data_IF_465504001954
#
_entry.id   IF_465504001954
#
_cell.length_a   1.000
_cell.length_b   1.000
_cell.length_c   1.000
_cell.angle_alpha   90.00
_cell.angle_beta   90.00
_cell.angle_gamma   90.00
#
_symmetry.space_group_name_H-M   'P 1'
#
loop_
_entity.id
_entity.type
_entity.pdbx_description
1 polymer ?
#
# COMPACT_ATOMS: atom_id res chain seq x y z
N UNK A 1 -14.97 11.53 -14.92
CA UNK A 1 -14.05 10.84 -14.71
C UNK A 1 -14.74 9.80 -13.60
N UNK A 2 -14.78 8.78 -13.18
CA UNK A 2 -15.21 7.69 -12.37
C UNK A 2 -14.80 7.88 -10.53
N UNK A 3 -15.69 7.52 -10.04
CA UNK A 3 -14.89 7.70 -8.32
C UNK A 3 -13.81 6.91 -8.16
N UNK A 4 -13.53 5.93 -9.03
CA UNK A 4 -12.34 5.21 -8.69
C UNK A 4 -11.26 6.09 -9.29
N UNK A 5 -11.30 7.01 -10.20
CA UNK A 5 -10.48 7.63 -10.65
C UNK A 5 -9.80 8.38 -10.43
N UNK A 6 -10.69 9.31 -9.74
CA UNK A 6 -10.90 10.06 -8.45
C UNK A 6 -9.79 10.23 -7.62
N UNK A 7 -10.66 8.72 -6.46
CA UNK A 7 -9.83 8.28 -5.27
C UNK A 7 -8.09 8.19 -5.63
N UNK A 8 -8.05 7.53 -6.27
CA UNK A 8 -6.68 6.82 -7.03
C UNK A 8 -5.54 7.99 -6.93
N UNK A 9 -6.26 9.69 -7.40
CA UNK A 9 -5.41 11.27 -7.84
C UNK A 9 -5.34 11.44 -6.13
N UNK A 10 -5.86 11.68 -5.09
CA UNK A 10 -6.32 12.11 -3.57
C UNK A 10 -5.02 11.84 -2.82
N UNK A 11 -4.38 10.91 -3.47
CA UNK A 11 -2.58 10.61 -2.38
C UNK A 11 -1.65 11.26 -3.10
N UNK A 12 -2.00 12.45 -4.33
CA UNK A 12 -1.00 13.22 -4.66
C UNK A 12 -1.18 14.46 -3.84
N UNK A 13 -2.28 15.12 -2.82
CA UNK A 13 -2.62 16.28 -2.64
C UNK A 13 -1.82 16.24 -1.40
N UNK A 14 -1.09 14.95 -0.67
CA UNK A 14 -0.55 15.27 0.26
C UNK A 14 0.73 14.49 0.74
N UNK A 15 1.52 14.54 -0.57
CA UNK A 15 2.78 13.64 -0.23
C UNK A 15 3.97 13.54 0.83
N UNK A 16 4.44 14.70 1.38
CA UNK A 16 5.03 14.73 2.48
C UNK A 16 4.40 14.43 3.48
N UNK A 17 2.82 14.06 4.10
CA UNK A 17 2.34 13.84 5.08
C UNK A 17 2.27 12.25 4.66
N UNK A 18 2.15 12.09 3.80
CA UNK A 18 2.00 10.86 3.45
C UNK A 18 3.59 9.73 3.85
N UNK A 19 4.59 10.42 3.18
CA UNK A 19 5.80 9.89 3.23
C UNK A 19 6.16 9.70 5.35
N UNK A 20 5.79 10.90 5.77
CA UNK A 20 5.68 10.56 7.77
C UNK A 20 5.36 9.80 8.11
N UNK A 21 4.06 9.05 7.68
CA UNK A 21 2.64 8.84 8.72
C UNK A 21 2.51 7.60 8.34
N UNK A 22 2.61 7.22 6.70
CA UNK A 22 2.58 5.75 6.33
C UNK A 22 3.20 5.03 7.23
N UNK A 23 2.82 3.38 7.24
CA UNK A 23 3.95 2.48 7.80
C UNK A 23 4.76 2.27 6.75
N UNK A 24 5.88 1.94 7.14
CA UNK A 24 6.86 0.80 6.19
C UNK A 24 6.81 -0.73 6.40
N UNK A 25 7.45 -1.36 5.47
CA UNK A 25 7.06 -2.69 5.71
C UNK A 25 8.28 -3.59 6.47
N UNK A 26 8.34 -4.73 7.26
CA UNK A 26 9.03 -5.40 7.74
C UNK A 26 10.29 -6.13 7.21
N UNK A 27 11.70 -5.73 7.57
CA UNK A 27 12.64 -6.36 6.80
C UNK A 27 12.62 -8.20 5.95
N UNK A 28 12.00 -9.12 6.84
CA UNK A 28 11.24 -9.82 6.59
C UNK A 28 10.38 -9.96 5.30
N UNK A 29 9.87 -9.04 4.72
CA UNK A 29 8.74 -9.28 4.20
C UNK A 29 9.52 -9.49 2.65
N UNK A 30 10.93 -8.43 2.87
CA UNK A 30 11.56 -8.53 1.71
C UNK A 30 12.55 -9.22 1.34
N UNK A 31 13.21 -10.39 2.44
CA UNK A 31 13.84 -11.20 2.45
C UNK A 31 13.14 -12.80 1.83
N UNK A 32 12.08 -12.85 1.91
CA UNK A 32 10.93 -14.06 1.79
C UNK A 32 10.92 -13.50 0.50
N UNK A 33 10.36 -12.25 0.37
CA UNK A 33 9.87 -11.94 -1.29
C UNK A 33 11.04 -12.54 -2.58
N UNK A 34 12.33 -12.22 -1.71
CA UNK A 34 13.74 -12.46 -2.51
C UNK A 34 14.09 -13.95 -2.77
N UNK A 35 13.84 -14.65 -1.22
CA UNK A 35 14.53 -15.84 -1.41
C UNK A 35 13.52 -16.97 -2.14
N UNK A 36 12.02 -16.58 -2.04
CA UNK A 36 11.05 -17.44 -2.93
C UNK A 36 11.40 -17.00 -4.70
N UNK A 37 11.93 -15.96 -4.70
CA UNK A 37 11.48 -15.51 -6.35
C UNK A 37 12.62 -16.01 -6.89
N UNK A 38 13.51 -16.49 -6.07
CA UNK A 38 15.22 -16.56 -6.47
C UNK A 38 15.86 -15.08 -7.25
N UNK A 39 15.73 -13.99 -6.71
CA UNK A 39 16.56 -12.79 -7.23
C UNK A 39 17.59 -12.58 -6.60
N UNK A 40 18.41 -12.24 -7.53
CA UNK A 40 20.11 -12.03 -7.79
C UNK A 40 20.40 -10.90 -8.30
N UNK A 41 21.70 -10.33 -7.99
CA UNK A 41 22.03 -8.93 -8.19
C UNK A 41 21.74 -8.45 -9.50
N UNK A 42 21.62 -8.80 -10.27
CA UNK A 42 21.52 -8.56 -11.98
C UNK A 42 20.16 -8.71 -11.94
N UNK A 43 18.89 -8.89 -11.12
CA UNK A 43 17.76 -8.68 -11.56
C UNK A 43 16.91 -7.44 -11.54
N UNK A 44 16.62 -7.19 -12.60
CA UNK A 44 15.76 -5.85 -12.76
C UNK A 44 13.80 -6.35 -12.21
N UNK A 45 13.97 -4.94 -11.29
CA UNK A 45 12.68 -5.21 -11.15
C UNK A 45 11.93 -3.79 -11.29
N UNK A 46 10.12 -4.53 -11.57
CA UNK A 46 9.32 -3.11 -11.87
C UNK A 46 8.69 -2.72 -10.63
N UNK A 47 8.30 -1.75 -9.64
CA UNK A 47 7.34 -1.37 -8.78
C UNK A 47 6.15 -0.46 -9.86
N UNK A 48 4.99 -0.84 -8.92
CA UNK A 48 3.77 0.03 -9.20
C UNK A 48 3.09 0.22 -8.45
N UNK A 49 3.11 2.18 -8.43
CA UNK A 49 2.51 2.99 -7.48
C UNK A 49 3.74 2.65 -6.42
N UNK A 50 5.09 3.27 -6.61
CA UNK A 50 6.06 3.71 -5.27
C UNK A 50 5.60 4.33 -4.12
N UNK A 51 4.69 5.24 -4.42
CA UNK A 51 4.55 6.32 -3.29
C UNK A 51 5.57 7.60 -3.47
N UNK A 52 6.21 7.00 -2.08
CA UNK A 52 6.91 8.00 -1.56
C UNK A 52 8.51 6.71 -1.74
N UNK A 53 8.47 5.74 -1.98
CA UNK A 53 9.59 4.63 -1.98
C UNK A 53 9.70 3.68 -0.45
N UNK A 54 8.75 3.44 0.15
CA UNK A 54 8.70 2.58 1.25
C UNK A 54 9.09 1.79 0.88
N UNK A 55 8.56 0.34 0.02
CA UNK A 55 8.74 -0.84 -0.84
C UNK A 55 9.78 -0.65 -1.25
N UNK A 56 10.37 0.56 -2.23
CA UNK A 56 11.71 0.44 -2.83
C UNK A 56 12.75 0.63 -2.33
N UNK A 57 13.35 1.23 -1.46
CA UNK A 57 14.02 1.80 -0.38
C UNK A 57 14.58 0.36 -0.18
N UNK A 58 14.25 -1.07 0.79
CA UNK A 58 14.57 -1.69 0.84
C UNK A 58 15.74 -2.69 -0.02
N UNK A 59 14.77 -2.44 -1.23
CA UNK A 59 15.30 -3.06 -2.46
C UNK A 59 16.57 -2.55 -3.08
N UNK A 60 16.53 -1.23 -3.15
CA UNK A 60 17.63 -0.49 -3.34
C UNK A 60 18.51 -0.65 -2.55
N UNK A 61 18.36 -0.88 -1.46
CA UNK A 61 19.65 -0.85 -0.69
C UNK A 61 20.32 -2.16 -1.21
N UNK A 62 19.41 -3.38 -1.20
CA UNK A 62 20.02 -4.42 -1.93
C UNK A 62 20.68 -4.79 -3.02
N UNK A 63 20.55 -3.72 -3.62
CA UNK A 63 21.48 -3.47 -4.87
C UNK A 63 20.71 -3.67 -6.73
N UNK A 64 19.42 -3.97 -5.91
CA UNK A 64 18.63 -4.09 -7.32
C UNK A 64 18.51 -2.84 -8.50
N UNK A 65 18.41 -3.21 -9.63
CA UNK A 65 17.62 -2.00 -10.63
C UNK A 65 16.33 -2.27 -10.63
N UNK A 66 15.92 -0.87 -10.30
CA UNK A 66 14.35 -0.47 -10.21
C UNK A 66 13.73 0.12 -10.69
N UNK A 67 13.06 0.19 -11.84
CA UNK A 67 12.12 0.75 -12.36
C UNK A 67 10.81 1.08 -11.96
N UNK A 68 10.54 2.41 -11.16
CA UNK A 68 8.68 2.57 -10.69
C UNK A 68 7.93 3.62 -11.55
N UNK A 69 6.97 3.00 -11.34
CA UNK A 69 5.53 3.83 -12.00
C UNK A 69 4.69 4.68 -11.27
N UNK A 70 4.73 6.03 -11.09
CA UNK A 70 3.99 6.75 -10.39
C UNK A 70 2.77 7.92 -10.84
N UNK A 71 1.99 7.25 -10.82
CA UNK A 71 0.83 8.06 -11.05
C UNK A 71 0.45 9.50 -10.43
N UNK A 72 1.00 9.79 -9.41
CA UNK A 72 0.65 11.33 -9.09
C UNK A 72 2.47 11.93 -9.11
N UNK A 73 1.70 12.62 -9.64
CA UNK A 73 3.60 14.17 -10.22
C UNK A 73 3.59 14.47 -8.70
N UNK A 74 3.17 15.00 -7.85
CA UNK A 74 3.99 15.32 -6.42
C UNK A 74 4.33 13.93 -5.84
N UNK A 75 3.80 12.58 -5.97
CA UNK A 75 4.97 11.84 -5.39
C UNK A 75 5.61 11.62 -6.15
N UNK A 76 5.22 11.55 -7.53
CA UNK A 76 6.88 11.22 -8.36
C UNK A 76 8.13 12.22 -8.27
N UNK A 77 7.70 13.27 -7.65
CA UNK A 77 8.71 14.05 -7.50
C UNK A 77 9.51 14.38 -5.99
N UNK A 78 8.58 13.50 -5.18
CA UNK A 78 8.65 13.52 -3.56
C UNK A 78 9.73 12.15 -3.83
N UNK A 79 9.02 11.19 -4.48
CA UNK A 79 10.15 9.84 -4.40
C UNK A 79 11.60 9.99 -5.27
N UNK A 80 11.66 10.97 -6.44
CA UNK A 80 12.74 11.06 -6.68
C UNK A 80 13.80 12.00 -5.87
N UNK A 81 13.16 12.56 -4.86
CA UNK A 81 14.17 13.05 -3.73
C UNK A 81 14.31 12.65 -2.76
N UNK A 82 13.28 11.81 -2.35
CA UNK A 82 13.72 10.52 -1.54
C UNK A 82 14.85 9.01 -1.91
N UNK A 83 14.71 9.05 -3.07
CA UNK A 83 15.35 8.05 -3.24
C UNK A 83 16.63 8.65 -4.41
N UNK A 84 17.46 9.63 -4.46
CA UNK A 84 18.03 10.57 -4.83
C UNK A 84 19.49 9.82 -5.05
N UNK A 85 19.97 9.03 -3.54
CA UNK A 85 20.55 8.66 -3.18
C UNK A 85 21.39 7.34 -3.95
N UNK A 86 20.14 6.18 -4.35
CA UNK A 86 20.32 5.23 -4.91
C UNK A 86 19.89 5.23 -6.68
N UNK A 87 21.41 5.16 -7.05
CA UNK A 87 21.82 5.29 -8.49
C UNK A 87 21.09 3.87 -9.74
N UNK A 88 20.10 3.13 -8.79
CA UNK A 88 20.11 1.40 -9.77
C UNK A 88 18.32 2.12 -9.29
N UNK A 89 17.93 3.19 -8.92
CA UNK A 89 16.20 3.16 -9.04
C UNK A 89 15.93 4.41 -9.88
N UNK A 90 15.04 4.23 -10.42
CA UNK A 90 14.39 5.13 -11.97
C UNK A 90 13.04 5.22 -11.40
N UNK A 91 12.52 6.87 -11.30
CA UNK A 91 10.92 6.77 -10.91
C UNK A 91 10.38 7.82 -12.25
N UNK A 92 9.59 6.90 -12.95
CA UNK A 92 8.72 7.87 -14.13
C UNK A 92 7.08 8.20 -13.28
N UNK A 93 6.85 9.38 -13.83
CA UNK A 93 5.26 9.77 -13.76
C UNK A 93 4.57 9.30 -14.94
N UNK A 94 3.16 8.86 -14.47
CA UNK A 94 2.21 8.52 -15.48
C UNK A 94 1.61 7.10 -14.85
N UNK A 95 0.40 6.97 -15.31
CA UNK A 95 -0.72 5.63 -15.01
C UNK A 95 0.02 4.47 -15.64
N UNK A 96 0.56 3.42 -14.94
CA UNK A 96 0.80 2.32 -15.20
C UNK A 96 -0.10 1.50 -16.58
N UNK A 97 -1.07 1.71 -16.59
CA UNK A 97 -1.84 0.92 -17.68
C UNK A 97 -1.54 2.04 -19.31
N UNK A 98 -0.99 3.17 -19.17
CA UNK A 98 -0.56 3.78 -20.76
C UNK A 98 1.00 3.94 -20.93
N UNK A 99 1.88 3.83 -19.69
CA UNK A 99 3.52 4.05 -20.05
C UNK A 99 3.51 2.38 -21.06
N UNK A 100 4.32 3.10 -21.81
CA UNK A 100 5.42 1.86 -22.64
C UNK A 100 6.48 1.42 -21.76
N UNK A 101 6.47 0.48 -21.66
CA UNK A 101 7.53 -0.68 -20.86
C UNK A 101 7.39 -1.83 -21.43
N UNK A 102 8.81 -2.08 -21.92
CA UNK A 102 9.78 -3.09 -22.54
C UNK A 102 8.95 -4.73 -22.34
N UNK A 103 8.62 -5.49 -23.46
CA UNK A 103 8.09 -6.49 -22.77
C UNK A 103 9.19 -7.52 -22.58
N UNK A 104 8.97 -8.72 -22.06
CA UNK A 104 9.66 -9.77 -21.00
C UNK A 104 10.99 -9.51 -20.57
N UNK A 105 11.30 -8.30 -19.89
CA UNK A 105 12.42 -7.52 -19.57
C UNK A 105 12.79 -7.71 -18.06
N UNK A 106 11.37 -8.06 -17.16
CA UNK A 106 11.84 -7.59 -16.02
C UNK A 106 11.76 -9.04 -14.91
N UNK A 107 12.63 -9.37 -14.12
CA UNK A 107 12.21 -10.55 -13.56
C UNK A 107 11.17 -10.88 -11.89
N UNK A 108 10.94 -9.12 -11.81
CA UNK A 108 10.01 -9.28 -10.94
C UNK A 108 8.54 -7.86 -11.34
N UNK A 109 7.83 -7.97 -10.94
CA UNK A 109 6.78 -7.08 -10.74
C UNK A 109 6.53 -7.03 -9.70
N UNK A 110 6.03 -5.89 -9.00
CA UNK A 110 5.59 -5.63 -7.93
C UNK A 110 4.68 -4.23 -7.21
N UNK A 111 4.11 -4.38 -6.48
CA UNK A 111 3.29 -3.60 -5.53
C UNK A 111 2.93 -3.52 -4.66
N UNK A 112 3.06 -2.48 -3.63
CA UNK A 112 2.72 -2.43 -2.51
C UNK A 112 1.55 -1.40 -1.97
N UNK A 113 0.60 -2.07 -1.73
CA UNK A 113 -0.62 -0.95 -1.52
C UNK A 113 -0.92 -0.34 -2.13
N UNK A 114 -0.71 -1.04 -3.72
CA UNK A 114 -1.04 0.19 -5.19
C UNK A 114 -1.79 -0.66 -5.97
N UNK A 115 -1.73 -2.25 -5.69
CA UNK A 115 -2.22 -3.18 -7.07
C UNK A 115 -3.58 -2.88 -7.13
N UNK A 116 -4.60 -2.93 -6.47
CA UNK A 116 -5.85 -2.63 -6.21
C UNK A 116 -6.54 -1.27 -7.26
N UNK A 117 -5.45 -0.55 -7.35
CA UNK A 117 -5.59 1.01 -8.13
C UNK A 117 -5.34 0.66 -9.23
N UNK A 118 -5.04 -0.56 -9.99
CA UNK A 118 -4.70 -0.52 -11.47
C UNK A 118 -5.99 -1.03 -11.88
N UNK A 119 -6.09 -0.34 -13.74
CA UNK A 119 -7.67 -0.43 -14.29
C UNK A 119 -7.68 -2.49 -14.21
N UNK A 120 -8.64 -2.81 -14.36
CA UNK A 120 -8.80 -4.64 -14.00
C UNK A 120 -8.31 -4.80 -15.93
N UNK A 121 -8.67 -3.85 -16.74
CA UNK A 121 -7.96 -4.29 -17.64
C UNK A 121 -6.49 -4.72 -18.37
N UNK A 122 -6.09 -4.12 -17.65
CA UNK A 122 -4.11 -4.00 -17.50
C UNK A 122 -3.64 -4.93 -16.16
N UNK A 123 -4.40 -4.93 -15.22
CA UNK A 123 -4.17 -5.06 -14.08
C UNK A 123 -2.95 -6.66 -14.02
N UNK A 124 -3.73 -7.57 -14.41
CA UNK A 124 -2.49 -9.14 -14.64
C UNK A 124 -2.14 -8.59 -16.11
N UNK A 125 -2.96 -8.84 -17.14
CA UNK A 125 -2.42 -8.26 -18.79
C UNK A 125 -1.10 -7.94 -19.23
N UNK A 126 -0.64 -6.54 -18.51
CA UNK A 126 0.50 -5.73 -18.44
C UNK A 126 1.84 -6.57 -17.63
N UNK A 127 1.56 -6.64 -15.98
CA UNK A 127 2.52 -7.82 -15.80
C UNK A 127 3.14 -8.14 -16.48
N UNK A 128 2.05 -9.36 -17.19
CA UNK A 128 2.31 -10.49 -17.18
C UNK A 128 3.32 -10.57 -18.68
N UNK A 129 3.26 -9.58 -19.55
CA UNK A 129 3.57 -8.77 -21.00
C UNK A 129 4.91 -8.57 -20.70
N UNK A 130 5.19 -7.62 -19.75
CA UNK A 130 6.67 -7.25 -19.19
C UNK A 130 7.68 -7.77 -18.51
N UNK A 131 6.82 -9.26 -18.06
CA UNK A 131 7.61 -10.05 -16.62
C UNK A 131 8.28 -10.91 -17.75
N UNK A 132 9.46 -11.34 -17.68
CA UNK A 132 10.13 -12.58 -18.53
C UNK A 132 10.02 -13.74 -17.99
N UNK A 133 10.26 -14.72 -19.10
CA UNK A 133 9.83 -16.12 -18.49
C UNK A 133 10.12 -16.51 -17.38
N UNK A 134 8.88 -17.35 -16.57
CA UNK A 134 9.15 -17.28 -15.04
C UNK A 134 9.33 -16.34 -14.15
N UNK A 135 9.10 -14.94 -14.41
CA UNK A 135 9.24 -13.90 -13.55
C UNK A 135 8.17 -14.34 -12.97
N UNK A 136 8.33 -13.19 -11.86
CA UNK A 136 6.97 -13.14 -10.63
C UNK A 136 6.17 -11.95 -10.59
N UNK A 137 4.86 -11.81 -9.97
CA UNK A 137 4.12 -11.08 -9.37
C UNK A 137 3.95 -11.06 -8.57
N UNK A 138 4.74 -9.66 -7.69
CA UNK A 138 4.15 -10.00 -6.02
C UNK A 138 3.15 -8.54 -5.38
N UNK A 139 2.12 -9.09 -4.95
CA UNK A 139 1.44 -8.34 -4.29
C UNK A 139 1.23 -8.00 -2.78
N UNK A 140 1.86 -6.90 -2.43
CA UNK A 140 1.53 -6.49 -0.88
C UNK A 140 0.22 -5.67 0.00
N UNK A 141 0.26 -6.25 0.31
CA UNK A 141 -1.06 -5.34 1.44
C UNK A 141 -0.79 -4.92 2.84
N UNK A 142 -1.24 -3.37 3.48
CA UNK A 142 -1.07 -3.28 4.43
C UNK A 142 -2.81 -3.47 4.82
N UNK A 143 -2.59 -4.54 5.23
CA UNK A 143 -4.29 -5.00 6.12
C UNK A 143 -4.50 -4.76 7.74
N UNK A 144 -5.44 -3.93 7.84
CA UNK A 144 -6.16 -3.56 9.64
C UNK A 144 -6.58 -4.91 9.79
N UNK A 145 -6.33 -4.97 11.05
CA UNK A 145 -6.01 -5.94 11.39
C UNK A 145 -6.91 -6.39 13.35
N UNK A 146 -8.19 -7.69 13.29
CA UNK A 146 -8.55 -7.34 15.16
C UNK A 146 -7.10 -7.21 16.20
N UNK A 147 -7.11 -6.38 17.07
CA UNK A 147 -6.16 -7.00 18.27
C UNK A 147 -7.16 -7.94 19.31
N UNK A 148 -5.93 -9.00 19.99
CA UNK A 148 -6.37 -9.76 20.98
C UNK A 148 -7.73 -9.43 21.75
N UNK A 149 -7.75 -7.81 22.21
CA UNK A 149 -8.24 -7.25 23.53
C UNK A 149 -10.03 -7.12 22.79
N UNK A 150 -9.88 -7.50 21.59
CA UNK A 150 -11.14 -7.47 21.32
C UNK A 150 -11.67 -5.93 20.48
N UNK A 151 -10.55 -4.97 20.56
CA UNK A 151 -11.02 -3.76 18.97
C UNK A 151 -11.46 -2.57 19.59
N UNK A 152 -11.39 -2.39 21.40
CA UNK A 152 -11.55 -1.52 22.04
C UNK A 152 -12.13 0.14 20.78
N UNK A 153 -10.84 0.32 20.64
CA UNK A 153 -10.52 1.63 20.03
C UNK A 153 -11.46 1.52 18.60
N UNK A 154 -11.34 0.63 17.66
CA UNK A 154 -12.06 0.60 16.74
C UNK A 154 -13.74 0.60 16.93
N UNK A 155 -14.46 -0.25 17.83
CA UNK A 155 -15.42 -0.16 18.45
C UNK A 155 -16.18 1.34 18.75
N UNK A 156 -14.86 1.92 19.48
CA UNK A 156 -15.62 3.16 19.99
C UNK A 156 -15.39 4.61 19.01
N UNK A 157 -14.81 4.27 17.99
CA UNK A 157 -14.39 5.17 17.13
C UNK A 157 -15.70 5.12 16.13
N UNK A 158 -16.25 3.73 15.39
CA UNK A 158 -17.41 3.41 14.50
C UNK A 158 -18.53 4.56 14.90
N UNK A 159 -19.00 5.14 16.06
CA UNK A 159 -19.82 5.97 15.93
C UNK A 159 -19.46 7.11 15.27
N UNK A 160 -18.09 7.56 15.14
CA UNK A 160 -17.85 8.86 14.53
C UNK A 160 -17.28 8.67 13.41
N UNK A 161 -16.73 7.22 12.59
CA UNK A 161 -17.14 7.08 11.15
C UNK A 161 -18.41 7.32 10.52
N UNK A 162 -19.47 7.09 11.17
CA UNK A 162 -21.19 6.66 10.99
C UNK A 162 -21.30 8.30 11.16
N UNK A 163 -21.07 9.23 11.74
CA UNK A 163 -21.68 10.41 11.76
C UNK A 163 -20.81 11.20 10.77
N UNK A 164 -20.13 10.81 10.04
CA UNK A 164 -19.08 11.81 8.80
C UNK A 164 -19.36 11.08 7.61
N UNK A 165 -20.14 9.82 7.40
CA UNK A 165 -20.75 8.95 6.16
C UNK A 165 -19.41 8.53 6.15
N UNK A 166 -18.24 8.15 6.82
CA UNK A 166 -17.04 7.29 6.36
C UNK A 166 -17.33 5.78 6.37
N UNK A 167 -18.62 5.08 6.60
CA UNK A 167 -18.60 3.73 6.61
C UNK A 167 -19.87 3.28 6.12
N UNK A 168 -19.49 2.48 5.19
CA UNK A 168 -20.71 1.39 4.35
C UNK A 168 -22.29 1.12 5.47
N UNK A 169 -23.03 1.74 5.18
CA UNK A 169 -24.45 1.34 5.93
C UNK A 169 -24.84 0.56 5.56
N UNK A 170 -24.30 -0.41 4.68
CA UNK A 170 -25.07 -1.79 4.38
C UNK A 170 -24.09 -2.74 5.17
N UNK A 171 -23.48 -2.49 5.29
CA UNK A 171 -22.15 -3.59 6.53
C UNK A 171 -22.06 -3.14 7.75
N UNK A 172 -21.85 -3.95 8.50
CA UNK A 172 -21.33 -3.62 9.96
C UNK A 172 -19.99 -3.60 9.89
N UNK A 173 -18.88 -2.21 10.06
CA UNK A 173 -17.62 -2.61 9.57
C UNK A 173 -16.65 -3.29 10.94
N UNK A 174 -16.21 -4.33 10.47
CA UNK A 174 -15.71 -5.59 11.24
C UNK A 174 -13.91 -5.65 10.36
N UNK A 175 -12.97 -5.36 11.98
CA UNK A 175 -11.72 -5.65 11.35
C UNK A 175 -11.39 -7.00 11.27
N UNK A 176 -11.27 -8.02 10.53
CA UNK A 176 -10.65 -9.43 9.83
C UNK A 176 -9.48 -9.84 11.11
N UNK A 177 -9.88 -10.40 11.84
CA UNK A 177 -8.28 -11.28 12.19
C UNK A 177 -7.12 -11.88 11.44
N UNK A 178 -5.93 -11.43 11.71
CA UNK A 178 -4.73 -12.03 11.11
C UNK A 178 -4.92 -12.71 10.33
N UNK A 179 -5.13 -14.13 11.02
CA UNK A 179 -5.61 -15.32 10.02
C UNK A 179 -6.61 -15.86 9.28
N UNK A 180 -7.43 -14.87 9.10
CA UNK A 180 -8.55 -14.71 8.14
C UNK A 180 -8.01 -13.76 6.44
N UNK A 181 -7.13 -13.13 6.98
CA UNK A 181 -6.46 -12.35 5.68
C UNK A 181 -6.28 -13.50 4.92
N UNK A 182 -6.17 -13.06 3.61
CA UNK A 182 -6.15 -14.31 2.06
C UNK A 182 -5.26 -13.57 1.41
N UNK A 183 -4.78 -14.74 0.52
CA UNK A 183 -3.60 -14.30 -0.66
C UNK A 183 -4.83 -13.74 -1.78
N UNK A 184 -4.00 -12.84 -2.54
CA UNK A 184 -5.02 -12.23 -3.71
C UNK A 184 -5.25 -13.21 -4.78
N UNK A 185 -6.36 -12.94 -5.40
CA UNK A 185 -6.93 -13.84 -6.10
C UNK A 185 -5.57 -13.58 -7.99
N UNK A 186 -5.72 -14.47 -8.21
CA UNK A 186 -4.45 -14.63 -9.47
C UNK A 186 -5.37 -14.63 -10.57
N UNK A 187 -5.50 -13.83 -11.92
CA UNK A 187 -6.17 -14.55 -13.01
C UNK A 187 -4.90 -15.68 -13.13
N UNK A 188 -5.86 -17.10 -13.48
CA UNK A 188 -4.68 -18.28 -13.70
C UNK A 188 -4.41 -17.98 -15.26
N UNK A 189 -4.73 -17.62 -16.07
CA UNK A 189 -4.53 -17.51 -17.40
C UNK A 189 -3.01 -16.70 -17.52
N UNK A 190 -2.69 -16.10 -16.88
CA UNK A 190 -1.48 -14.99 -16.28
C UNK A 190 -0.48 -15.84 -15.12
N UNK A 191 -0.90 -16.32 -14.20
CA UNK A 191 -0.06 -16.68 -12.91
C UNK A 191 -0.89 -17.73 -12.22
N UNK A 192 0.22 -17.99 -11.49
CA UNK A 192 -0.01 -19.37 -10.54
C UNK A 192 0.50 -18.54 -9.21
N UNK A 193 -0.19 -18.43 -8.11
CA UNK A 193 0.39 -18.18 -6.94
C UNK A 193 0.97 -19.36 -6.39
N UNK A 194 2.19 -18.87 -5.49
CA UNK A 194 3.58 -19.87 -5.20
C UNK A 194 3.29 -19.73 -3.97
N UNK A 195 3.23 -18.35 -3.21
CA UNK A 195 3.30 -18.36 -2.11
C UNK A 195 2.94 -17.14 -1.57
N UNK A 196 2.40 -17.12 -0.07
CA UNK A 196 1.32 -16.64 1.05
C UNK A 196 1.82 -16.61 2.00
N UNK A 197 2.20 -15.37 2.57
CA UNK A 197 2.92 -14.78 3.95
C UNK A 197 2.20 -13.94 4.34
N UNK A 198 2.02 -13.66 6.05
CA UNK A 198 1.49 -12.82 6.87
C UNK A 198 2.45 -12.33 7.48
N UNK A 199 3.02 -10.56 7.52
CA UNK A 199 3.66 -10.24 8.52
C UNK A 199 3.00 -9.29 9.44
N UNK A 200 3.02 -10.06 10.72
CA UNK A 200 2.31 -8.98 12.03
C UNK A 200 2.90 -8.11 12.00
N UNK A 201 2.22 -6.53 12.19
CA UNK A 201 3.38 -5.56 12.74
C UNK A 201 2.18 -4.56 13.89
N UNK A 202 3.01 -4.30 14.98
CA UNK A 202 2.06 -3.16 16.04
C UNK A 202 2.84 -1.90 15.28
N UNK A 203 2.01 -0.56 15.77
CA UNK A 203 2.38 0.70 15.35
C UNK A 203 1.80 1.53 16.88
N UNK A 204 2.39 2.02 17.33
CA UNK A 204 1.53 2.74 18.43
C UNK A 204 1.85 4.34 17.96
N UNK A 205 0.57 4.86 17.49
CA UNK A 205 0.52 6.06 17.68
C UNK A 205 -0.07 6.93 18.25
N UNK A 206 0.22 8.50 18.21
CA UNK A 206 -0.36 9.59 19.50
C UNK A 206 -1.67 10.03 18.85
N UNK A 207 -2.43 10.39 19.37
CA UNK A 207 -3.62 10.79 19.00
C UNK A 207 -3.51 11.80 17.85
N UNK A 208 -2.53 12.78 17.20
CA UNK A 208 -2.07 13.70 16.12
C UNK A 208 -1.39 12.75 15.67
N UNK A 209 -0.95 11.94 15.86
CA UNK A 209 -0.44 11.00 14.67
C UNK A 209 -0.90 9.79 14.23
N UNK A 210 -2.26 9.63 14.71
CA UNK A 210 -3.02 9.08 14.24
C UNK A 210 -4.33 9.70 13.25
N UNK A 211 -4.32 10.77 13.75
CA UNK A 211 -5.13 11.79 12.83
C UNK A 211 -4.32 12.14 11.41
N UNK A 212 -3.35 12.58 11.42
CA UNK A 212 -2.21 12.17 10.09
C UNK A 212 -2.16 11.13 9.39
N UNK A 213 -2.18 10.13 10.25
CA UNK A 213 -2.62 8.86 9.21
C UNK A 213 -4.01 8.79 8.63
N UNK A 214 -4.67 9.31 9.22
CA UNK A 214 -6.33 8.97 8.99
C UNK A 214 -6.31 10.22 7.45
N UNK A 215 -5.56 11.29 7.59
CA UNK A 215 -5.72 12.23 6.34
C UNK A 215 -4.49 12.13 5.53
N UNK A 216 -4.50 10.88 5.09
CA UNK A 216 -3.87 10.28 4.16
C UNK A 216 -4.77 8.97 3.24
N UNK A 217 -6.01 8.64 4.05
CA UNK A 217 -6.63 7.50 3.28
C UNK A 217 -7.86 8.68 2.09
N UNK A 218 -7.72 7.68 0.83
CA UNK A 218 -8.46 8.34 0.46
C UNK A 218 -10.03 8.86 -0.28
N UNK A 219 -10.60 8.13 0.67
CA UNK A 219 -11.69 8.26 1.40
C UNK A 219 -11.64 9.64 2.47
N UNK A 220 -10.81 9.74 3.20
CA UNK A 220 -11.16 10.90 3.60
C UNK A 220 -10.75 12.28 3.21
N UNK A 221 -9.72 12.08 2.10
CA UNK A 221 -9.33 13.42 0.96
C UNK A 221 -10.29 14.15 0.66
N UNK A 222 -11.26 12.81 0.09
CA UNK A 222 -12.47 13.03 -0.68
C UNK A 222 -13.37 13.97 -0.27
N UNK A 223 -13.16 14.07 1.32
CA UNK A 223 -13.98 14.85 2.19
C UNK A 223 -13.97 16.40 2.31
N UNK A 224 -14.81 17.26 2.09
CA UNK A 224 -14.78 18.30 2.44
C UNK A 224 -13.83 18.79 4.12
N UNK A 225 -13.19 20.17 3.81
CA UNK A 225 -12.28 20.13 4.82
C UNK A 225 -13.08 20.38 6.19
N UNK A 226 -14.12 21.07 5.77
CA UNK A 226 -14.98 21.04 7.30
C UNK A 226 -14.83 19.77 8.15
N UNK A 227 -15.71 18.80 7.27
CA UNK A 227 -15.58 17.48 7.80
C UNK A 227 -14.07 16.58 7.83
N UNK A 228 -13.67 16.52 7.37
CA UNK A 228 -12.36 16.25 7.79
C UNK A 228 -11.89 16.64 9.08
N UNK A 229 -11.64 18.20 9.40
CA UNK A 229 -11.09 18.98 10.61
C UNK A 229 -12.05 18.32 11.74
N UNK A 230 -13.02 18.90 11.25
CA UNK A 230 -14.28 17.85 12.53
C UNK A 230 -13.75 16.21 12.86
N UNK A 231 -14.20 15.66 11.94
CA UNK A 231 -13.74 14.18 12.39
C UNK A 231 -12.55 13.96 12.65
N UNK A 232 -11.22 14.25 12.20
CA UNK A 232 -10.37 14.01 12.97
C UNK A 232 -10.29 15.08 14.70
N UNK A 233 -10.52 15.92 14.71
CA UNK A 233 -10.74 16.42 16.08
C UNK A 233 -11.47 15.35 17.11
N UNK A 234 -12.35 14.82 16.54
CA UNK A 234 -13.40 13.46 17.20
C UNK A 234 -12.50 12.13 17.76
N UNK A 235 -11.50 11.96 16.31
CA UNK A 235 -10.81 10.40 17.26
C UNK A 235 -10.12 11.20 18.04
N UNK A 236 -8.70 11.98 17.64
CA UNK A 236 -8.01 12.80 18.58
C UNK A 236 -8.52 12.94 20.08
N UNK A 237 -9.96 13.30 20.20
CA UNK A 237 -10.49 13.80 21.50
C UNK A 237 -10.73 12.26 22.14
N UNK A 238 -11.43 11.46 21.19
CA UNK A 238 -11.83 10.07 21.75
C UNK A 238 -10.26 9.11 22.08
N UNK A 239 -9.16 8.95 21.44
CA UNK A 239 -7.90 8.84 21.78
C UNK A 239 -7.17 9.47 23.15
N UNK A 240 -7.51 10.83 23.01
CA UNK A 240 -7.06 11.53 24.36
C UNK A 240 -7.82 11.12 25.51
N UNK A 241 -9.18 10.80 25.46
CA UNK A 241 -9.21 10.83 26.66
C UNK A 241 -9.41 9.35 27.30
N UNK A 242 -9.91 8.33 25.99
CA UNK A 242 -10.08 6.80 26.87
C UNK A 242 -9.20 6.04 26.24
N UNK A 243 -7.54 6.69 25.89
CA UNK A 243 -6.99 5.62 25.62
C UNK A 243 -5.67 6.32 26.08
N UNK A 244 -5.52 7.39 26.98
CA UNK A 244 -4.48 8.39 27.46
C UNK A 244 -3.25 8.90 26.58
N UNK A 245 -3.57 9.31 25.57
CA UNK A 245 -3.40 10.08 24.37
C UNK A 245 -2.67 9.25 23.29
N UNK A 246 -2.63 7.71 23.37
CA UNK A 246 -1.89 6.53 22.63
C UNK A 246 -2.50 5.46 22.16
N UNK A 247 -2.89 4.73 21.04
CA UNK A 247 -3.55 3.80 20.80
C UNK A 247 -2.40 2.74 19.95
N UNK A 248 -2.89 1.10 20.20
CA UNK A 248 -1.84 0.64 19.40
C UNK A 248 -2.51 -0.20 18.28
N UNK A 249 -2.23 -0.10 16.91
CA UNK A 249 -3.00 -0.18 15.79
C UNK A 249 -2.18 -1.51 15.46
N UNK A 250 -3.20 -2.57 15.25
CA UNK A 250 -3.16 -3.57 14.50
C UNK A 250 -2.91 -3.89 13.23
N UNK A 251 -1.54 -4.55 12.15
CA UNK A 251 -1.43 -4.37 10.65
C UNK A 251 -0.94 -6.54 10.61
N UNK A 252 -1.34 -6.22 9.47
CA UNK A 252 -0.81 -7.82 8.97
C UNK A 252 -0.67 -7.84 7.83
N UNK A 253 0.64 -7.17 7.45
CA UNK A 253 1.45 -6.85 6.00
C UNK A 253 1.57 -8.54 5.08
N UNK A 254 0.15 -8.43 4.29
CA UNK A 254 0.26 -9.92 3.58
C UNK A 254 1.01 -9.74 1.81
N UNK A 255 1.89 -10.88 1.71
CA UNK A 255 2.56 -10.61 0.46
C UNK A 255 2.16 -12.01 -0.34
N UNK A 256 1.77 -11.73 -1.07
CA UNK A 256 0.92 -12.81 -2.28
C UNK A 256 2.09 -12.52 -3.36
N UNK A 257 2.72 -14.11 -3.76
CA UNK A 257 3.60 -14.27 -4.58
C UNK A 257 3.49 -14.83 -5.74
N UNK A 258 2.97 -14.31 -7.23
CA UNK A 258 2.56 -15.63 -8.33
C UNK A 258 3.89 -15.28 -8.99
N UNK A 259 4.05 -16.61 -10.00
CA UNK A 259 4.53 -16.79 -11.02
C UNK A 259 4.17 -16.76 -12.11
N UNK A 260 4.62 -15.98 -13.58
CA UNK A 260 3.83 -16.07 -15.11
C UNK A 260 3.83 -17.46 -15.15
N UNK A 261 2.68 -17.89 -16.17
CA UNK A 261 2.49 -19.08 -16.64
C UNK A 261 2.93 -19.20 -18.06
#
# INVERSE_FOLDING_TARGET
MTEFNFLRQTFDEVPLLYNEVRPGYPDELFSTLIDVTGLHKDSKLLEIGPGTGQATKPLAKKGFEITAVELGNSLTELAKYELRHYNNVQVFPGAFEEIELPATSFDLVFAATSFHWIEPSAKFLKPHRVLKNKGHLAIIHTNHVSDEKGDVFFNLSQPIYDRYDFTDKHQKPKLPKSNEVKADEMDGRFFRLIHFELFPVVITYSAKDFARLLNTYSNHLAASKTVQTAFFQEIETLITDKFQGKIDKHFSMSLSIAQKV
#
